data_IF_344990207491
#
_entry.id   IF_344990207491
#
_cell.length_a   1.000
_cell.length_b   1.000
_cell.length_c   1.000
_cell.angle_alpha   90.00
_cell.angle_beta   90.00
_cell.angle_gamma   90.00
#
_symmetry.space_group_name_H-M   'P 1'
#
loop_
_entity.id
_entity.type
_entity.pdbx_description
1 polymer ?
#
# COMPACT_ATOMS: atom_id res chain seq x y z
N UNK A 1 -54.44 11.31 -42.59
CA UNK A 1 -54.10 10.31 -43.62
C UNK A 1 -52.36 10.32 -43.45
N UNK A 2 -51.76 9.55 -43.17
CA UNK A 2 -49.93 9.43 -43.19
C UNK A 2 -49.34 11.14 -43.97
N UNK A 3 -48.21 10.59 -42.69
CA UNK A 3 -46.70 11.14 -42.93
C UNK A 3 -46.05 10.92 -44.74
N UNK A 4 -45.23 12.01 -44.46
CA UNK A 4 -43.79 11.40 -44.95
C UNK A 4 -42.81 12.63 -44.90
N UNK A 5 -41.56 13.00 -43.79
CA UNK A 5 -40.73 13.78 -43.96
C UNK A 5 -39.78 13.45 -45.06
N UNK A 6 -39.56 14.36 -45.75
CA UNK A 6 -37.74 14.29 -46.70
C UNK A 6 -37.24 14.77 -46.13
N UNK A 7 -35.69 14.67 -46.50
CA UNK A 7 -34.43 14.35 -46.22
C UNK A 7 -33.43 15.53 -46.84
N UNK A 8 -32.45 15.53 -45.55
CA UNK A 8 -31.08 15.93 -46.62
C UNK A 8 -31.05 17.43 -46.42
N UNK A 9 -29.95 18.12 -45.19
CA UNK A 9 -29.05 18.56 -45.61
C UNK A 9 -27.87 18.58 -44.54
N UNK A 10 -26.66 18.16 -45.55
CA UNK A 10 -25.21 17.84 -44.71
C UNK A 10 -24.83 18.98 -44.20
N UNK A 11 -24.19 18.85 -42.87
CA UNK A 11 -23.12 19.44 -41.87
C UNK A 11 -22.22 18.41 -41.79
N UNK A 12 -21.37 17.64 -41.99
CA UNK A 12 -20.49 16.85 -41.67
C UNK A 12 -19.22 17.96 -41.05
N UNK A 13 -19.58 18.46 -39.81
CA UNK A 13 -18.41 18.75 -38.73
C UNK A 13 -17.07 18.00 -38.86
N UNK A 14 -15.95 18.31 -39.38
CA UNK A 14 -14.94 17.45 -38.51
C UNK A 14 -14.17 17.89 -37.29
N UNK A 15 -14.60 17.61 -36.28
CA UNK A 15 -14.49 17.79 -35.31
C UNK A 15 -12.75 16.99 -34.78
N UNK A 16 -11.63 17.46 -35.47
CA UNK A 16 -10.15 16.89 -35.01
C UNK A 16 -10.45 16.89 -33.62
N UNK A 17 -10.40 15.55 -32.92
CA UNK A 17 -10.11 15.56 -31.60
C UNK A 17 -8.82 15.45 -31.14
N UNK A 18 -7.93 16.23 -30.80
CA UNK A 18 -6.55 16.05 -30.57
C UNK A 18 -6.93 15.26 -29.50
N UNK A 19 -6.99 14.01 -28.96
CA UNK A 19 -6.15 13.10 -28.22
C UNK A 19 -5.02 13.16 -27.58
N UNK A 20 -4.73 14.05 -26.57
CA UNK A 20 -3.67 14.47 -26.03
C UNK A 20 -3.26 13.09 -24.94
N UNK A 21 -2.41 12.63 -25.06
CA UNK A 21 -2.06 11.47 -23.85
C UNK A 21 -2.54 11.75 -23.03
N UNK A 22 -3.11 11.02 -21.93
CA UNK A 22 -3.18 11.13 -20.80
C UNK A 22 -2.25 10.78 -19.93
N UNK A 23 -0.95 11.39 -19.64
CA UNK A 23 0.09 11.19 -18.58
C UNK A 23 -0.29 10.24 -17.19
N UNK A 24 -1.08 8.85 -17.21
CA UNK A 24 -1.21 8.54 -16.27
C UNK A 24 0.00 8.47 -14.85
N UNK A 25 -0.05 9.06 -14.14
CA UNK A 25 0.81 9.42 -13.10
C UNK A 25 0.34 8.34 -11.87
N UNK A 26 0.94 7.56 -11.75
CA UNK A 26 0.88 6.49 -10.40
C UNK A 26 0.48 6.89 -9.08
N UNK A 27 -0.65 7.36 -8.07
CA UNK A 27 -1.35 7.58 -7.22
C UNK A 27 0.10 6.46 -6.15
N UNK A 28 1.19 7.19 -5.78
CA UNK A 28 1.33 6.83 -4.91
C UNK A 28 0.99 6.83 -3.64
N UNK A 29 -0.41 5.75 -3.38
CA UNK A 29 -0.78 5.65 -2.03
C UNK A 29 -0.28 5.87 -0.94
N UNK A 30 0.87 6.33 -0.53
CA UNK A 30 2.09 5.83 0.71
C UNK A 30 0.51 6.02 1.83
N UNK A 31 0.35 5.77 2.67
CA UNK A 31 -0.54 5.50 4.06
C UNK A 31 0.38 6.05 5.06
N UNK A 32 0.28 7.15 5.62
CA UNK A 32 1.78 7.26 7.10
C UNK A 32 0.21 6.89 8.32
N UNK A 33 1.01 6.37 8.97
CA UNK A 33 0.74 6.20 10.20
C UNK A 33 1.52 6.46 11.15
N UNK A 34 1.09 7.24 12.73
CA UNK A 34 1.57 7.83 13.33
C UNK A 34 1.45 6.83 14.93
N UNK A 35 2.03 6.45 15.90
CA UNK A 35 1.93 6.14 17.30
C UNK A 35 3.24 6.62 17.80
N UNK A 36 3.00 7.51 18.97
CA UNK A 36 3.70 8.32 19.75
C UNK A 36 4.65 8.99 18.92
N UNK A 37 6.45 8.58 19.61
CA UNK A 37 6.99 9.47 18.63
C UNK A 37 7.59 8.94 17.19
N UNK A 38 6.81 7.46 16.79
CA UNK A 38 7.12 7.13 15.36
C UNK A 38 5.83 6.76 14.59
N UNK A 39 6.48 7.98 13.21
CA UNK A 39 5.73 7.77 12.04
C UNK A 39 6.21 6.48 11.15
N UNK A 40 5.54 5.85 10.82
CA UNK A 40 5.65 4.68 9.31
C UNK A 40 4.74 5.56 8.07
N UNK A 41 5.84 5.46 7.02
CA UNK A 41 4.98 5.22 5.43
C UNK A 41 5.38 3.76 4.86
N UNK A 42 3.92 3.62 4.57
CA UNK A 42 3.32 2.12 4.14
C UNK A 42 3.35 2.07 2.46
N UNK A 43 4.15 1.54 2.08
CA UNK A 43 4.11 1.13 0.72
C UNK A 43 3.93 -0.37 0.49
N UNK A 44 2.60 -0.48 -0.41
CA UNK A 44 2.50 -2.52 -0.65
C UNK A 44 2.63 -2.37 -2.29
N UNK A 45 3.60 -3.11 -2.77
CA UNK A 45 3.61 -2.93 -4.35
C UNK A 45 3.41 -4.76 -5.12
N UNK A 46 2.85 -4.73 -6.45
CA UNK A 46 2.81 -3.51 -7.35
C UNK A 46 1.45 -2.48 -7.38
N UNK A 47 1.86 -1.16 -6.38
CA UNK A 47 1.03 -0.41 -6.83
C UNK A 47 -0.23 -0.23 -5.67
N UNK A 48 -0.16 -0.57 -4.68
CA UNK A 48 -1.11 -0.90 -3.71
C UNK A 48 -2.34 -1.75 -4.21
N UNK A 49 -1.57 -2.59 -5.36
CA UNK A 49 -2.89 -3.62 -6.00
C UNK A 49 -2.21 -5.10 -5.62
N UNK A 50 -2.38 -5.70 -4.83
CA UNK A 50 -1.41 -7.19 -5.01
C UNK A 50 -2.89 -7.98 -5.59
N UNK A 51 -2.32 -8.96 -6.44
CA UNK A 51 -2.92 -10.03 -6.13
C UNK A 51 -2.93 -11.44 -5.57
N UNK A 52 -4.21 -12.07 -5.67
CA UNK A 52 -4.15 -13.30 -4.54
C UNK A 52 -3.16 -14.84 -5.69
N UNK A 53 -1.76 -15.07 -4.68
CA UNK A 53 -1.15 -16.11 -5.14
C UNK A 53 -0.12 -15.30 -5.89
N UNK A 54 0.08 -13.75 -5.82
CA UNK A 54 1.16 -13.60 -6.51
C UNK A 54 2.26 -12.60 -5.41
N UNK A 55 2.75 -12.81 -6.01
CA UNK A 55 4.17 -12.23 -5.16
C UNK A 55 3.96 -10.37 -5.02
N UNK A 56 3.78 -9.92 -3.80
CA UNK A 56 3.80 -8.64 -3.79
C UNK A 56 5.34 -8.53 -2.25
N UNK A 57 5.61 -7.26 -2.35
CA UNK A 57 6.32 -6.25 -1.56
C UNK A 57 5.73 -5.33 -0.50
N UNK A 58 6.13 -6.14 0.90
CA UNK A 58 5.34 -4.55 1.41
C UNK A 58 6.78 -4.12 2.23
N UNK A 59 6.91 -2.27 2.61
CA UNK A 59 7.37 -2.17 2.98
C UNK A 59 7.46 -0.79 3.93
N UNK A 60 8.17 -0.09 5.17
CA UNK A 60 7.79 0.72 6.08
C UNK A 60 8.84 1.40 6.02
N UNK A 61 9.11 2.94 6.14
CA UNK A 61 9.89 3.73 5.85
C UNK A 61 9.57 4.41 7.46
N UNK A 62 10.10 3.86 8.48
CA UNK A 62 9.86 4.43 9.69
C UNK A 62 11.01 5.86 9.91
N UNK A 63 10.19 6.74 10.70
CA UNK A 63 10.45 8.03 11.00
C UNK A 63 10.52 8.17 12.52
N UNK A 64 11.35 8.73 12.99
CA UNK A 64 11.06 9.21 14.40
C UNK A 64 10.56 11.14 14.36
N UNK A 65 9.90 11.63 15.52
CA UNK A 65 9.85 12.96 15.50
C UNK A 65 10.89 13.43 14.87
N UNK A 66 10.94 14.91 14.16
CA UNK A 66 12.28 15.49 13.41
C UNK A 66 12.54 15.06 12.14
N UNK A 67 12.27 13.61 11.80
CA UNK A 67 12.20 12.68 10.33
C UNK A 67 13.61 12.34 10.36
N UNK A 68 13.91 12.40 11.35
CA UNK A 68 15.13 10.68 11.54
C UNK A 68 14.65 9.22 11.15
N UNK A 69 14.91 8.87 9.98
CA UNK A 69 14.78 7.27 9.98
C UNK A 69 15.07 6.66 10.54
N UNK A 70 14.46 5.60 11.12
CA UNK A 70 14.44 4.53 11.31
C UNK A 70 14.86 3.00 11.00
N UNK A 71 16.22 2.59 10.67
CA UNK A 71 16.51 1.64 9.99
C UNK A 71 16.00 0.01 10.87
N UNK A 72 16.12 -1.34 10.27
CA UNK A 72 15.74 -2.11 10.43
C UNK A 72 16.11 -2.68 11.40
N UNK A 73 17.76 -2.40 11.52
CA UNK A 73 18.77 -2.58 12.40
C UNK A 73 18.74 -2.23 14.22
N UNK A 74 18.05 -1.08 13.88
CA UNK A 74 17.51 -0.50 15.25
C UNK A 74 15.99 -0.41 15.59
N UNK A 75 15.14 -1.18 15.04
CA UNK A 75 14.21 -1.95 15.41
C UNK A 75 14.05 -3.25 15.88
N UNK A 76 13.32 -3.65 16.69
CA UNK A 76 12.57 -5.33 17.07
C UNK A 76 11.27 -4.96 16.27
N UNK A 77 10.98 -4.97 15.51
CA UNK A 77 9.64 -4.83 14.18
C UNK A 77 9.34 -5.94 14.02
N UNK A 78 8.27 -6.56 14.07
CA UNK A 78 7.19 -7.92 13.35
C UNK A 78 5.92 -7.49 12.26
N UNK A 79 5.76 -8.00 11.76
CA UNK A 79 4.15 -7.92 10.80
C UNK A 79 3.41 -9.15 10.96
N UNK A 80 2.48 -9.46 11.26
CA UNK A 80 1.46 -9.79 11.55
C UNK A 80 0.69 -9.66 10.03
N UNK A 81 -0.19 -10.61 9.80
CA UNK A 81 -0.69 -10.51 8.97
C UNK A 81 -1.99 -11.07 9.07
N UNK A 82 -3.69 -10.51 8.81
CA UNK A 82 -4.76 -11.21 9.21
C UNK A 82 -5.73 -11.05 8.15
N UNK A 83 -6.15 -12.18 7.43
CA UNK A 83 -7.61 -11.96 6.62
C UNK A 83 -8.71 -11.16 7.60
N UNK A 84 -9.74 -10.39 6.77
CA UNK A 84 -10.36 -9.45 7.36
C UNK A 84 -11.74 -10.68 7.02
N UNK A 85 -13.37 -10.64 7.59
CA UNK A 85 -13.12 -10.19 8.85
C UNK A 85 -12.85 -11.18 9.80
N UNK A 86 -12.07 -10.88 11.16
CA UNK A 86 -11.57 -11.75 12.06
C UNK A 86 -12.26 -11.46 13.30
N UNK A 87 -11.86 -12.29 14.07
CA UNK A 87 -12.51 -12.43 15.54
C UNK A 87 -11.73 -12.08 16.70
N UNK A 88 -12.04 -11.13 17.53
CA UNK A 88 -10.79 -10.68 18.29
C UNK A 88 -9.77 -11.11 18.55
N UNK A 89 -9.38 -12.86 18.99
CA UNK A 89 -8.65 -13.53 19.68
C UNK A 89 -8.22 -14.25 18.12
N UNK A 90 -8.36 -13.96 16.84
CA UNK A 90 -7.42 -14.46 15.80
C UNK A 90 -6.27 -14.75 15.63
N UNK A 91 -5.42 -15.61 15.25
CA UNK A 91 -4.07 -15.53 15.36
C UNK A 91 -4.01 -15.12 13.19
N UNK A 92 -2.53 -14.12 13.35
CA UNK A 92 -2.18 -13.70 12.42
C UNK A 92 -2.45 -15.56 11.26
N UNK A 93 -2.95 -14.78 9.50
CA UNK A 93 -2.66 -15.93 8.74
C UNK A 93 -1.16 -16.23 8.21
N UNK A 94 -0.39 -14.82 8.37
CA UNK A 94 1.26 -15.20 8.33
C UNK A 94 1.92 -14.01 8.99
N UNK A 95 2.93 -14.37 9.92
CA UNK A 95 3.80 -13.66 10.33
C UNK A 95 5.25 -13.31 9.35
N UNK A 96 5.36 -12.90 8.42
CA UNK A 96 6.44 -12.56 7.61
C UNK A 96 7.85 -11.91 8.16
N UNK A 97 8.87 -12.55 7.61
CA UNK A 97 10.33 -12.24 8.05
C UNK A 97 10.67 -10.77 7.58
N UNK A 98 11.09 -9.83 8.69
CA UNK A 98 10.97 -8.11 7.82
C UNK A 98 12.72 -9.22 7.55
N UNK A 99 12.60 -8.08 6.62
CA UNK A 99 14.25 -7.48 6.10
C UNK A 99 14.68 -6.22 5.85
N UNK A 100 15.96 -6.10 5.88
CA UNK A 100 16.22 -4.70 5.56
C UNK A 100 16.39 -4.49 3.86
N UNK A 101 15.73 -3.69 3.49
CA UNK A 101 15.73 -3.30 2.27
C UNK A 101 15.94 -2.06 1.68
N UNK A 102 16.45 -1.42 0.62
CA UNK A 102 16.00 0.11 -0.03
C UNK A 102 15.66 -0.01 -0.92
N UNK A 103 13.96 1.18 -0.90
CA UNK A 103 13.01 0.85 -1.70
C UNK A 103 12.77 2.91 -1.83
N UNK A 104 12.41 3.42 -2.78
CA UNK A 104 12.69 4.62 -3.06
C UNK A 104 13.87 5.44 -2.85
N UNK A 105 13.82 6.52 -1.94
CA UNK A 105 14.96 7.24 -1.25
C UNK A 105 15.02 6.73 -0.07
N UNK A 106 14.35 5.52 0.62
CA UNK A 106 14.44 5.37 2.03
C UNK A 106 15.51 3.96 1.99
N UNK A 107 16.78 3.97 3.21
CA UNK A 107 17.44 2.66 3.00
C UNK A 107 17.66 1.72 4.55
N UNK A 108 17.70 0.85 3.98
CA UNK A 108 17.64 -0.05 5.22
C UNK A 108 16.44 -0.34 6.26
N UNK A 109 15.25 -0.31 5.36
CA UNK A 109 13.97 -0.13 6.18
C UNK A 109 13.22 -1.34 6.14
N UNK A 110 12.20 -1.54 6.92
CA UNK A 110 11.65 -2.88 6.99
C UNK A 110 11.05 -3.33 5.84
N UNK A 111 11.16 -4.22 5.37
CA UNK A 111 10.32 -5.06 4.19
C UNK A 111 10.42 -6.54 4.58
N UNK A 112 8.83 -6.62 3.42
CA UNK A 112 8.93 -8.31 3.72
C UNK A 112 8.10 -8.72 1.95
N UNK A 113 8.91 -9.70 1.38
CA UNK A 113 8.10 -10.77 0.29
C UNK A 113 6.60 -10.89 0.98
N UNK A 114 5.39 -11.11 0.94
CA UNK A 114 4.84 -11.54 0.81
C UNK A 114 3.63 -11.86 -0.33
N UNK A 115 2.79 -13.54 0.00
CA UNK A 115 2.09 -13.76 -1.14
C UNK A 115 0.58 -14.06 -0.23
N UNK A 116 -0.57 -13.15 -0.61
CA UNK A 116 -1.75 -13.48 -0.55
C UNK A 116 -2.62 -14.20 -0.67
N UNK A 117 -3.37 -15.57 -0.16
CA UNK A 117 -3.64 -16.95 -0.34
C UNK A 117 -5.00 -16.80 -1.42
N UNK A 118 -5.42 -15.79 -1.16
CA UNK A 118 -6.76 -15.29 -1.28
C UNK A 118 -7.19 -13.63 -1.48
N UNK A 119 -7.99 -13.72 -2.91
CA UNK A 119 -8.59 -12.30 -3.05
C UNK A 119 -9.86 -11.97 -1.53
N UNK A 120 -9.68 -10.58 -1.14
CA UNK A 120 -10.58 -10.08 -0.12
C UNK A 120 -9.61 -9.05 0.74
N UNK A 121 -10.11 -9.06 1.58
CA UNK A 121 -9.26 -7.90 2.50
C UNK A 121 -8.43 -8.20 4.10
N UNK A 122 -7.35 -7.42 4.20
CA UNK A 122 -6.44 -8.13 5.18
C UNK A 122 -5.97 -6.97 6.10
N UNK A 123 -5.51 -7.06 7.14
CA UNK A 123 -5.21 -6.29 8.38
C UNK A 123 -3.58 -6.64 8.34
N UNK A 124 -3.17 -5.54 8.17
CA UNK A 124 -1.27 -5.84 7.82
C UNK A 124 -1.31 -4.92 9.50
N UNK A 125 -0.58 -5.70 10.63
CA UNK A 125 -0.56 -5.25 11.99
C UNK A 125 1.13 -5.24 12.06
N UNK A 126 1.78 -4.10 11.92
CA UNK A 126 2.88 -3.57 12.23
C UNK A 126 3.49 -2.98 13.49
N UNK A 127 4.40 -3.36 14.32
CA UNK A 127 4.79 -3.38 15.45
C UNK A 127 6.27 -3.22 15.62
N UNK A 128 6.67 -2.60 16.41
CA UNK A 128 8.38 -2.97 16.99
C UNK A 128 8.43 -1.94 18.20
N UNK A 129 9.20 -1.93 19.07
CA UNK A 129 10.38 -1.18 19.83
C UNK A 129 11.55 -0.92 19.45
N UNK A 130 12.58 0.16 20.43
CA UNK A 130 13.44 -0.09 20.10
C UNK A 130 14.81 -1.39 20.27
N UNK A 131 15.56 -1.52 19.60
CA UNK A 131 17.22 -2.43 19.90
C UNK A 131 17.56 -2.11 20.61
N UNK A 132 18.24 -2.48 21.78
CA UNK A 132 19.37 -2.14 23.12
C UNK A 132 19.24 -0.58 23.89
N UNK A 133 18.06 -0.87 23.93
CA UNK A 133 17.45 0.64 24.59
C UNK A 133 17.79 2.06 23.75
N UNK A 134 17.41 2.04 22.44
CA UNK A 134 16.73 2.86 21.91
C UNK A 134 15.93 3.74 21.82
N UNK A 135 16.04 5.37 21.17
CA UNK A 135 15.49 5.93 21.92
C UNK A 135 14.19 6.25 21.06
N UNK A 136 12.83 5.23 20.60
CA UNK A 136 12.04 5.53 20.41
C UNK A 136 11.23 4.49 20.85
N UNK A 137 9.74 5.13 21.24
CA UNK A 137 8.96 3.91 22.54
C UNK A 137 8.16 2.92 21.14
N UNK A 138 7.72 2.08 21.69
CA UNK A 138 7.02 0.79 21.24
C UNK A 138 6.04 1.22 20.63
N UNK A 139 6.03 0.69 19.65
CA UNK A 139 4.45 1.16 18.48
C UNK A 139 3.65 0.33 18.10
N UNK A 140 2.59 0.13 17.17
CA UNK A 140 1.50 -0.86 16.80
C UNK A 140 0.77 0.27 15.62
N UNK A 141 0.52 -0.26 14.25
CA UNK A 141 0.21 0.57 13.39
C UNK A 141 -0.74 -0.30 12.84
N UNK A 142 -1.74 -0.15 11.91
CA UNK A 142 -2.86 -1.00 10.99
C UNK A 142 -3.05 -0.55 9.68
N UNK A 143 -2.67 -1.03 8.78
CA UNK A 143 -3.07 -1.24 7.35
C UNK A 143 -4.16 -1.69 6.53
N UNK A 144 -4.94 -1.47 6.08
CA UNK A 144 -6.38 -2.11 5.44
C UNK A 144 -5.76 -2.56 3.89
N UNK A 145 -5.81 -3.39 3.57
CA UNK A 145 -5.06 -4.16 2.17
C UNK A 145 -6.49 -4.79 1.77
N UNK A 146 -6.38 -4.20 0.52
CA UNK A 146 -7.38 -4.97 -0.56
C UNK A 146 -6.58 -6.09 -2.06
N UNK A 147 -6.99 -7.02 -1.63
CA UNK A 147 -6.12 -7.92 -2.78
C UNK A 147 -7.46 -8.40 -3.57
N UNK A 148 -7.02 -8.05 -4.87
CA UNK A 148 -7.87 -8.74 -6.12
C UNK A 148 -7.67 -10.35 -6.20
N UNK A 149 -7.72 -10.53 -7.55
CA UNK A 149 -8.03 -12.15 -8.18
C UNK A 149 -6.68 -12.36 -9.15
#
# INVERSE_FOLDING_TARGET
>A
MHHRLNASQFLVGLLLFSSAPALVVPALAHNVEISGDVAATFHLEPNHNPKAGEPAKVWFALTRKGGATIPLEKCDCQLAIYSLPRAANAKPLMMPVLKSINAERYKGIPGADVVFPRAGSYELEFSGSAKGGGDFRAFQMKYRVNVSR
#
